data_IF_664451575108
#
_entry.id   IF_664451575108
#
_cell.length_a   1.000
_cell.length_b   1.000
_cell.length_c   1.000
_cell.angle_alpha   90.00
_cell.angle_beta   90.00
_cell.angle_gamma   90.00
#
_symmetry.space_group_name_H-M   'P 1'
#
loop_
_entity.id
_entity.type
_entity.pdbx_description
1 polymer ?
#
# COMPACT_ATOMS: atom_id res chain seq x y z
N UNK A 1 -71.24 17.94 -12.99
CA UNK A 1 -71.18 16.51 -12.87
C UNK A 1 -70.41 15.50 -12.25
N UNK A 2 -70.62 14.93 -11.18
CA UNK A 2 -70.11 14.31 -10.11
C UNK A 2 -69.36 12.51 -10.48
N UNK A 3 -68.54 12.51 -10.01
CA UNK A 3 -67.88 10.62 -9.45
C UNK A 3 -66.33 11.12 -9.75
N UNK A 4 -65.89 10.83 -8.73
CA UNK A 4 -65.67 9.77 -7.37
C UNK A 4 -64.45 8.43 -8.16
N UNK A 5 -63.51 8.55 -7.13
CA UNK A 5 -62.62 6.90 -6.75
C UNK A 5 -60.96 7.59 -6.48
N UNK A 6 -61.37 7.42 -5.26
CA UNK A 6 -60.93 6.20 -3.83
C UNK A 6 -59.90 5.53 -4.04
N UNK A 7 -58.75 5.65 -3.55
CA UNK A 7 -58.16 4.53 -2.42
C UNK A 7 -56.42 5.34 -2.23
N UNK A 8 -55.68 4.63 -1.44
CA UNK A 8 -56.15 3.90 -0.10
C UNK A 8 -54.70 4.36 0.57
N UNK A 9 -54.73 4.16 1.96
CA UNK A 9 -53.86 4.33 2.87
C UNK A 9 -52.37 3.57 2.88
N UNK A 10 -51.11 3.42 2.88
CA UNK A 10 -50.47 3.06 3.85
C UNK A 10 -49.56 3.78 4.65
N UNK A 11 -49.70 3.99 6.06
CA UNK A 11 -49.14 4.52 7.36
C UNK A 11 -48.06 3.27 7.41
N UNK A 12 -46.26 3.25 6.97
CA UNK A 12 -45.59 2.87 7.64
C UNK A 12 -45.33 2.62 9.33
N UNK A 13 -45.47 1.37 9.55
CA UNK A 13 -45.26 1.42 11.15
C UNK A 13 -43.79 1.22 11.85
N UNK A 14 -43.67 2.22 12.80
CA UNK A 14 -41.95 1.73 13.44
C UNK A 14 -41.80 0.63 14.26
N UNK A 15 -40.37 -0.05 14.12
CA UNK A 15 -40.05 -0.91 14.56
C UNK A 15 -39.47 -0.47 16.04
N UNK A 16 -39.56 -1.64 16.87
CA UNK A 16 -39.14 -1.23 18.30
C UNK A 16 -37.70 -1.41 18.61
N UNK A 17 -37.43 -0.39 19.37
CA UNK A 17 -35.76 -0.68 20.06
C UNK A 17 -35.13 -1.24 21.05
N UNK A 18 -34.86 -3.12 21.00
CA UNK A 18 -34.21 -4.10 21.96
C UNK A 18 -33.48 -3.14 22.89
N UNK A 19 -33.92 -3.55 24.36
CA UNK A 19 -32.80 -3.39 25.19
C UNK A 19 -32.35 -4.48 25.59
N UNK A 20 -30.61 -4.61 25.07
CA UNK A 20 -29.84 -5.55 25.94
C UNK A 20 -29.47 -5.72 27.67
N UNK A 21 -30.63 -6.56 28.23
CA UNK A 21 -30.07 -6.78 29.53
C UNK A 21 -29.20 -7.71 29.71
N UNK A 22 -27.90 -7.17 30.50
CA UNK A 22 -26.98 -7.97 31.09
C UNK A 22 -27.51 -9.00 32.12
N UNK A 23 -27.43 -10.19 31.75
CA UNK A 23 -27.62 -11.61 32.34
C UNK A 23 -26.24 -11.74 33.08
N UNK A 24 -26.02 -12.25 34.01
CA UNK A 24 -25.03 -12.66 34.72
C UNK A 24 -24.89 -14.08 34.93
N UNK A 25 -23.60 -14.71 34.93
CA UNK A 25 -23.44 -16.06 35.49
C UNK A 25 -22.20 -16.44 35.83
N UNK A 26 -22.11 -16.78 37.24
CA UNK A 26 -21.39 -17.70 38.24
C UNK A 26 -19.75 -17.42 38.34
N UNK A 27 -19.24 -16.60 38.92
CA UNK A 27 -18.18 -17.03 40.10
C UNK A 27 -18.68 -18.69 40.05
N UNK A 28 -17.63 -19.50 40.69
CA UNK A 28 -17.33 -20.71 41.23
C UNK A 28 -16.20 -20.73 41.51
N UNK A 29 -15.71 -20.40 42.71
CA UNK A 29 -13.95 -20.91 43.47
C UNK A 29 -13.95 -22.40 43.35
N UNK A 30 -13.10 -22.82 42.99
CA UNK A 30 -12.69 -24.25 43.67
C UNK A 30 -10.94 -23.08 43.92
N UNK A 31 -10.69 -23.75 45.22
CA UNK A 31 -9.26 -23.16 45.95
C UNK A 31 -8.20 -24.47 45.74
N UNK A 32 -7.12 -24.42 45.93
CA UNK A 32 -5.80 -25.26 45.94
C UNK A 32 -5.40 -25.63 44.72
N UNK A 33 -4.06 -24.65 44.95
CA UNK A 33 -3.00 -25.63 45.22
C UNK A 33 -1.95 -24.34 45.40
N UNK A 34 -0.91 -24.55 46.34
CA UNK A 34 0.07 -23.80 47.41
C UNK A 34 1.14 -23.68 46.09
N UNK A 35 2.25 -22.46 45.97
CA UNK A 35 3.43 -22.37 46.34
C UNK A 35 4.01 -21.88 44.32
N UNK A 36 4.38 -21.04 44.23
CA UNK A 36 6.25 -20.83 43.71
C UNK A 36 6.45 -21.01 42.62
N UNK A 37 6.10 -19.76 41.78
CA UNK A 37 7.20 -18.69 40.80
C UNK A 37 6.97 -17.78 40.70
N UNK A 38 7.85 -16.66 40.75
CA UNK A 38 7.79 -14.92 40.43
C UNK A 38 8.43 -15.31 39.24
N UNK A 39 7.80 -15.46 38.22
CA UNK A 39 8.01 -15.08 36.66
C UNK A 39 8.29 -13.65 36.75
N UNK A 40 9.08 -13.08 36.96
CA UNK A 40 9.92 -11.78 36.14
C UNK A 40 8.35 -12.00 34.95
N UNK A 41 7.40 -11.00 35.08
CA UNK A 41 6.48 -10.52 33.85
C UNK A 41 8.01 -9.57 32.68
N UNK A 42 8.36 -10.58 31.99
CA UNK A 42 8.75 -9.54 30.70
C UNK A 42 7.50 -9.41 30.49
N UNK A 43 7.37 -8.11 30.55
CA UNK A 43 6.39 -7.13 29.70
C UNK A 43 6.80 -7.32 28.12
N UNK A 44 5.54 -7.84 27.72
CA UNK A 44 4.89 -8.63 26.32
C UNK A 44 5.45 -7.45 25.56
N UNK A 45 7.07 -7.45 24.50
CA UNK A 45 6.48 -6.72 23.53
C UNK A 45 5.71 -6.56 23.04
N UNK A 46 5.61 -5.51 22.43
CA UNK A 46 3.80 -4.76 21.84
C UNK A 46 4.69 -5.69 20.13
N UNK A 47 4.09 -6.65 20.27
CA UNK A 47 3.69 -7.64 19.13
C UNK A 47 2.70 -6.33 17.55
N UNK A 48 2.25 -5.60 18.41
CA UNK A 48 1.76 -4.33 18.30
C UNK A 48 2.28 -3.95 16.55
N UNK A 49 4.00 -3.44 17.07
CA UNK A 49 4.54 -2.87 15.99
C UNK A 49 4.78 -3.59 14.66
N UNK A 50 4.83 -4.91 14.89
CA UNK A 50 5.08 -5.62 13.37
C UNK A 50 3.67 -5.95 12.11
N UNK A 51 2.46 -5.90 12.78
CA UNK A 51 1.17 -5.78 12.47
C UNK A 51 0.57 -4.06 12.19
N UNK A 52 0.96 -3.12 12.83
CA UNK A 52 1.10 -1.61 12.52
C UNK A 52 2.02 -1.07 11.28
N UNK A 53 3.20 -1.88 11.40
CA UNK A 53 4.41 -1.90 10.33
C UNK A 53 3.80 -2.58 9.15
N UNK A 54 2.82 -3.68 9.25
CA UNK A 54 2.40 -4.28 7.86
C UNK A 54 1.14 -3.62 7.67
N UNK A 55 0.45 -3.32 8.47
CA UNK A 55 -0.86 -2.33 7.89
C UNK A 55 -0.33 -0.59 7.36
N UNK A 56 0.49 0.11 8.11
CA UNK A 56 0.89 0.86 6.95
C UNK A 56 1.61 0.73 5.60
N UNK A 57 2.14 -0.47 6.09
CA UNK A 57 2.89 -0.95 4.24
C UNK A 57 1.90 -1.34 3.50
N UNK A 58 0.65 -2.08 3.92
CA UNK A 58 -0.33 -2.92 3.12
C UNK A 58 -1.56 -1.23 3.13
N UNK A 59 -1.36 -0.35 3.83
CA UNK A 59 -1.87 1.17 3.54
C UNK A 59 -0.94 2.00 2.16
N UNK A 60 0.40 1.81 2.32
CA UNK A 60 1.00 2.10 1.85
C UNK A 60 1.24 1.59 -0.21
N UNK A 61 0.87 0.20 -0.23
CA UNK A 61 0.37 -0.57 -1.76
C UNK A 61 -1.22 -0.11 -1.33
N UNK A 62 -1.97 -0.40 -0.93
CA UNK A 62 -3.40 0.74 -1.57
C UNK A 62 -3.09 1.86 -2.49
N UNK A 63 -3.37 2.23 -3.61
CA UNK A 63 -3.18 2.93 -4.33
C UNK A 63 -4.27 4.26 -3.65
N UNK A 64 -3.72 5.06 -2.91
CA UNK A 64 -4.17 6.15 -2.18
C UNK A 64 -5.56 6.63 -3.18
N UNK A 65 -6.78 6.38 -2.65
CA UNK A 65 -7.80 6.75 -3.63
C UNK A 65 -7.63 8.06 -3.78
N UNK A 66 -7.36 8.13 -5.54
CA UNK A 66 -7.87 9.57 -6.05
C UNK A 66 -7.46 10.52 -5.01
N UNK A 67 -6.49 11.36 -4.60
CA UNK A 67 -5.10 11.96 -4.59
C UNK A 67 -4.93 12.57 -6.12
N UNK A 68 -6.46 13.66 -6.72
CA UNK A 68 -5.59 14.28 -8.26
C UNK A 68 -4.75 15.34 -7.96
N UNK A 69 -3.55 15.13 -8.56
CA UNK A 69 -2.48 16.25 -8.47
C UNK A 69 -2.80 16.83 -10.09
N UNK A 70 -2.91 17.85 -10.05
CA UNK A 70 -3.08 19.27 -11.21
C UNK A 70 -1.83 19.44 -12.13
N UNK A 71 -1.94 18.98 -13.05
CA UNK A 71 -0.81 18.84 -14.21
C UNK A 71 -1.01 20.32 -14.77
N UNK A 72 -0.37 21.42 -15.11
CA UNK A 72 0.50 22.84 -15.46
C UNK A 72 1.70 23.19 -16.10
N UNK A 73 0.91 23.16 -17.82
CA UNK A 73 2.11 23.11 -18.88
C UNK A 73 1.38 24.29 -20.19
N UNK A 74 2.00 25.28 -20.18
CA UNK A 74 1.88 26.01 -21.29
C UNK A 74 3.00 24.92 -22.64
N UNK A 75 2.04 24.59 -23.36
CA UNK A 75 2.15 24.43 -25.03
C UNK A 75 2.09 24.74 -25.90
N UNK A 76 3.36 24.99 -26.81
CA UNK A 76 2.98 25.76 -28.17
C UNK A 76 1.72 25.15 -29.03
N UNK A 77 1.35 26.01 -29.88
CA UNK A 77 -0.12 25.74 -30.33
C UNK A 77 0.52 24.14 -31.49
N UNK A 78 1.53 24.46 -32.03
CA UNK A 78 2.15 23.50 -33.14
C UNK A 78 2.08 22.13 -32.45
N UNK A 79 2.42 21.86 -31.13
CA UNK A 79 2.49 20.80 -30.51
C UNK A 79 1.01 20.60 -29.99
N UNK A 80 0.46 21.07 -29.73
CA UNK A 80 -1.72 21.01 -29.17
C UNK A 80 -1.80 20.31 -30.48
N UNK A 81 -1.96 20.98 -31.45
CA UNK A 81 -2.39 20.08 -32.95
C UNK A 81 -2.31 18.84 -33.04
N UNK A 82 -0.84 18.92 -32.73
CA UNK A 82 -0.01 17.64 -33.32
C UNK A 82 -0.69 15.89 -31.99
N UNK A 83 -0.61 16.71 -30.92
CA UNK A 83 -1.26 16.01 -29.72
C UNK A 83 -3.04 15.70 -30.00
N UNK A 84 -4.06 16.83 -30.69
CA UNK A 84 -5.16 16.88 -31.39
C UNK A 84 -5.71 15.29 -31.96
N UNK A 85 -4.59 15.73 -33.09
CA UNK A 85 -4.46 14.88 -34.06
C UNK A 85 -4.43 13.65 -33.67
N UNK A 86 -3.14 12.72 -32.63
CA UNK A 86 -2.99 11.67 -32.15
C UNK A 86 -3.84 11.15 -31.26
N UNK A 87 -4.94 12.31 -30.40
CA UNK A 87 -5.87 12.16 -29.34
C UNK A 87 -7.14 11.07 -30.28
N UNK A 88 -7.31 11.87 -31.15
CA UNK A 88 -8.45 11.91 -32.97
C UNK A 88 -8.15 10.11 -33.39
N UNK A 89 -7.17 10.08 -33.54
CA UNK A 89 -6.53 8.74 -34.30
C UNK A 89 -6.75 8.05 -33.02
N UNK A 90 -6.40 7.99 -31.94
CA UNK A 90 -6.70 6.99 -30.70
C UNK A 90 -8.21 6.42 -30.17
N UNK A 91 -9.39 7.70 -30.84
CA UNK A 91 -10.44 7.39 -30.44
C UNK A 91 -10.69 8.31 -29.02
N UNK A 92 -9.45 8.88 -28.61
CA UNK A 92 -9.60 9.29 -26.71
C UNK A 92 -9.45 10.87 -27.08
N UNK A 93 -10.02 11.47 -25.64
CA UNK A 93 -10.23 13.23 -25.78
C UNK A 93 -8.71 13.30 -25.64
N UNK A 94 -8.10 14.85 -25.70
CA UNK A 94 -7.01 15.61 -25.79
C UNK A 94 -6.17 14.99 -24.12
N UNK A 95 -6.98 15.18 -22.81
CA UNK A 95 -6.95 14.78 -21.56
C UNK A 95 -6.46 13.28 -21.62
N UNK A 96 -7.36 12.25 -21.65
CA UNK A 96 -7.06 11.42 -21.93
C UNK A 96 -6.06 10.50 -22.73
N UNK A 97 -5.67 11.08 -24.19
CA UNK A 97 -4.00 10.86 -24.84
C UNK A 97 -2.80 11.09 -23.84
N UNK A 98 -3.09 12.29 -23.28
CA UNK A 98 -2.28 12.85 -22.73
C UNK A 98 -2.29 12.09 -21.35
N UNK A 99 -2.28 11.65 -20.91
CA UNK A 99 -2.63 11.07 -19.00
C UNK A 99 -1.60 9.94 -19.58
N UNK A 100 -2.86 9.22 -20.72
CA UNK A 100 -2.05 7.81 -21.04
C UNK A 100 -0.24 7.78 -21.33
N UNK A 101 0.13 8.51 -22.44
CA UNK A 101 1.34 8.75 -23.17
C UNK A 101 1.95 9.08 -21.90
N UNK A 102 2.06 9.86 -21.11
CA UNK A 102 2.90 10.22 -20.07
C UNK A 102 3.14 9.39 -18.68
N UNK A 103 1.71 8.44 -18.72
CA UNK A 103 1.94 7.61 -17.80
C UNK A 103 2.85 6.36 -18.21
N UNK A 104 2.99 6.06 -19.56
CA UNK A 104 3.51 5.33 -20.32
C UNK A 104 4.71 5.18 -20.80
N UNK A 105 5.25 6.70 -20.80
CA UNK A 105 7.11 6.86 -21.24
C UNK A 105 7.67 7.08 -19.15
N UNK A 106 6.81 7.29 -18.75
CA UNK A 106 7.43 7.46 -17.09
C UNK A 106 7.54 5.94 -16.86
N UNK A 107 6.94 4.78 -16.74
CA UNK A 107 7.04 3.99 -16.50
C UNK A 107 8.17 2.98 -17.19
N UNK A 108 8.00 3.66 -18.68
CA UNK A 108 9.25 2.82 -19.62
C UNK A 108 10.34 3.36 -19.76
N UNK A 109 10.24 5.16 -18.95
CA UNK A 109 11.90 5.53 -18.29
C UNK A 109 12.05 4.79 -17.32
N UNK A 110 11.57 5.01 -16.38
CA UNK A 110 11.52 4.03 -14.67
C UNK A 110 12.18 2.87 -14.82
N UNK A 111 11.28 1.95 -15.60
CA UNK A 111 12.18 0.82 -15.98
C UNK A 111 13.41 0.27 -16.68
N UNK A 112 13.61 1.38 -17.37
CA UNK A 112 15.02 1.33 -18.06
C UNK A 112 15.86 1.62 -17.33
N UNK A 113 15.67 2.88 -16.03
CA UNK A 113 17.18 3.34 -15.34
C UNK A 113 16.91 1.99 -14.36
N UNK A 114 16.46 1.22 -14.14
CA UNK A 114 16.62 0.08 -13.06
C UNK A 114 17.26 -1.26 -13.77
N UNK A 115 17.27 -1.19 -15.07
CA UNK A 115 17.77 -2.19 -15.58
C UNK A 115 19.58 -1.94 -16.16
N UNK A 116 20.38 -2.33 -15.34
CA UNK A 116 21.92 -2.68 -15.35
C UNK A 116 22.44 -3.74 -16.20
N UNK A 117 22.69 -2.84 -17.56
CA UNK A 117 22.70 -3.94 -18.81
C UNK A 117 24.25 -4.07 -18.49
N UNK A 118 24.79 -5.71 -17.90
CA UNK A 118 26.20 -6.09 -18.24
C UNK A 118 26.55 -6.85 -19.01
N UNK A 119 28.18 -6.85 -19.56
CA UNK A 119 28.92 -7.61 -20.40
C UNK A 119 28.51 -9.18 -20.57
N UNK A 120 28.85 -9.64 -20.99
CA UNK A 120 29.02 -11.13 -20.90
C UNK A 120 29.34 -11.47 -20.10
N UNK A 121 30.58 -11.11 -19.92
CA UNK A 121 32.31 -11.46 -18.66
C UNK A 121 31.53 -11.08 -17.42
N UNK A 122 30.70 -9.51 -16.70
CA UNK A 122 30.62 -9.17 -15.94
C UNK A 122 29.20 -9.97 -15.47
N UNK A 123 28.62 -10.33 -16.72
CA UNK A 123 26.98 -11.65 -16.17
C UNK A 123 27.79 -12.79 -15.66
N UNK A 124 28.68 -13.16 -16.29
CA UNK A 124 29.35 -14.67 -16.01
C UNK A 124 30.19 -14.28 -14.29
N UNK A 125 31.01 -13.60 -14.04
CA UNK A 125 31.28 -12.69 -13.10
C UNK A 125 30.36 -12.62 -11.86
N UNK A 126 29.23 -12.04 -12.57
CA UNK A 126 28.26 -11.74 -11.36
C UNK A 126 27.46 -13.35 -10.92
N UNK A 127 27.36 -13.98 -11.70
CA UNK A 127 26.33 -15.18 -11.08
C UNK A 127 27.44 -16.17 -10.63
N UNK A 128 28.71 -16.26 -10.92
CA UNK A 128 29.41 -16.94 -10.31
C UNK A 128 30.02 -16.30 -8.64
N UNK A 129 29.84 -14.77 -8.39
CA UNK A 129 29.74 -14.47 -7.19
C UNK A 129 28.24 -14.50 -6.05
N UNK A 130 27.55 -14.68 -7.04
CA UNK A 130 26.21 -15.09 -6.25
C UNK A 130 25.99 -16.53 -6.17
N UNK A 131 26.24 -17.58 -6.71
CA UNK A 131 26.65 -18.92 -6.70
C UNK A 131 28.03 -19.64 -5.25
N UNK A 132 28.94 -18.39 -5.73
CA UNK A 132 30.01 -19.02 -4.54
C UNK A 132 30.52 -17.37 -4.30
N UNK A 133 29.68 -17.00 -3.32
CA UNK A 133 30.09 -15.84 -2.41
C UNK A 133 31.31 -15.93 -2.25
N UNK A 134 31.97 -14.59 -2.92
CA UNK A 134 33.83 -14.43 -2.26
C UNK A 134 33.92 -13.98 -1.16
N UNK A 135 34.69 -14.43 0.14
CA UNK A 135 34.96 -14.01 1.12
C UNK A 135 35.12 -12.61 1.45
N UNK A 136 34.46 -11.71 2.25
CA UNK A 136 34.77 -10.34 1.68
C UNK A 136 36.52 -9.81 2.79
N UNK A 137 36.70 -8.72 1.44
CA UNK A 137 37.80 -8.46 2.33
C UNK A 137 38.43 -8.07 3.39
N UNK A 138 39.42 -7.70 3.73
CA UNK A 138 39.46 -7.40 5.28
C UNK A 138 39.32 -5.10 5.12
N UNK A 139 39.65 -4.74 4.01
CA UNK A 139 39.29 -3.60 3.60
C UNK A 139 37.77 -3.54 3.45
N UNK A 140 36.94 -4.46 2.89
CA UNK A 140 35.64 -4.28 3.19
C UNK A 140 35.08 -4.42 4.47
N UNK A 141 35.39 -5.42 5.02
CA UNK A 141 34.85 -5.91 7.07
C UNK A 141 35.01 -4.42 7.16
N UNK A 142 36.74 -3.31 6.98
CA UNK A 142 36.56 -2.22 7.85
C UNK A 142 35.63 -1.51 7.56
N UNK A 143 35.50 -1.28 6.19
CA UNK A 143 34.42 -0.13 5.66
C UNK A 143 33.27 -0.61 6.21
N UNK A 144 32.62 -1.55 6.06
CA UNK A 144 31.31 -1.80 6.56
C UNK A 144 31.05 -1.92 8.51
N UNK A 145 32.32 -1.99 8.78
CA UNK A 145 32.20 -1.40 10.51
C UNK A 145 32.47 -0.21 10.92
N UNK A 146 32.96 1.14 9.65
CA UNK A 146 32.57 2.24 10.11
C UNK A 146 31.39 2.66 9.20
N UNK A 147 30.66 2.32 8.47
CA UNK A 147 29.53 2.37 7.96
C UNK A 147 28.22 1.79 8.86
N UNK A 148 28.24 1.07 9.88
CA UNK A 148 27.17 0.20 10.39
C UNK A 148 26.83 1.72 11.54
N UNK A 149 27.29 2.48 12.28
CA UNK A 149 26.35 3.49 13.15
C UNK A 149 25.96 4.16 12.61
N UNK A 150 26.11 4.63 11.27
CA UNK A 150 25.35 5.35 10.16
C UNK A 150 24.12 4.66 9.81
N UNK A 151 23.86 3.06 9.40
CA UNK A 151 22.53 2.89 9.02
C UNK A 151 22.16 2.30 10.32
N UNK A 152 21.84 2.90 11.49
CA UNK A 152 21.04 2.27 12.73
C UNK A 152 20.54 3.71 13.38
N UNK A 153 19.49 3.90 12.36
CA UNK A 153 18.49 5.23 12.99
C UNK A 153 16.87 4.60 12.72
#
# INVERSE_FOLDING_TARGET
MIKTEKEAKTKAKPRPKIRRTKLGLAETQSMFFTESLKVRRRKAAPESGLLESLTNRLASLEDPAATTSRLEARIPTSIYKMMERAATLRGLSITAYVTATMGEDARRTIEQDAVVRLSRADQIAFAEALINPPVPSAKLVAAAKRHAPMTRK
#
